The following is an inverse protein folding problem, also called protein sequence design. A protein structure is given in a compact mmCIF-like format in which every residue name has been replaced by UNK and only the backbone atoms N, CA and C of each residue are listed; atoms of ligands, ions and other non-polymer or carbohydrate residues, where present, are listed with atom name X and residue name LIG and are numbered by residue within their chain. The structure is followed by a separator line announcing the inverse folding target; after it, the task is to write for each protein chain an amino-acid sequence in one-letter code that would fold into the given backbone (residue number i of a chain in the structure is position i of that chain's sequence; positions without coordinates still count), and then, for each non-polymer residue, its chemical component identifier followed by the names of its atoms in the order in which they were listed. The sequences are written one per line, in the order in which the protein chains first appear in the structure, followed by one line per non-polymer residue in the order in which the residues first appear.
data_IF_871079320862
#
_entry.id   IF_871079320862
#
_cell.length_a   1.000
_cell.length_b   1.000
_cell.length_c   1.000
_cell.angle_alpha   90.00
_cell.angle_beta   90.00
_cell.angle_gamma   90.00
#
_symmetry.space_group_name_H-M   'P 1'
#
loop_
_entity.id
_entity.type
_entity.pdbx_description
1 polymer ?
#
# COMPACT_ATOMS: atom_id res chain seq x y z
N UNK A 1 -0.37 11.62 -8.76
CA UNK A 1 -1.07 9.34 -9.74
C UNK A 1 -2.12 9.40 -9.87
N UNK A 2 -2.52 8.81 -10.48
CA UNK A 2 -3.94 8.21 -10.58
C UNK A 2 -3.80 6.90 -10.30
N UNK A 3 -5.21 6.65 -9.97
CA UNK A 3 -4.98 5.00 -9.29
C UNK A 3 -6.79 4.59 -9.75
N UNK A 4 -7.13 3.83 -11.04
CA UNK A 4 -8.06 3.04 -11.34
C UNK A 4 -8.31 1.79 -10.43
N UNK A 5 -9.44 1.83 -9.36
CA UNK A 5 -9.61 0.70 -9.15
C UNK A 5 -10.95 0.14 -9.32
N UNK A 6 -10.94 -1.33 -8.99
CA UNK A 6 -12.63 -2.07 -9.39
C UNK A 6 -12.68 -2.72 -8.70
N UNK A 7 -13.44 -3.06 -7.48
CA UNK A 7 -13.81 -4.17 -6.36
C UNK A 7 -13.15 -3.52 -4.79
N UNK A 8 -12.87 -4.42 -4.33
CA UNK A 8 -12.47 -4.31 -3.05
C UNK A 8 -11.04 -4.68 -2.62
N UNK A 9 -10.15 -5.07 -3.67
CA UNK A 9 -9.14 -4.24 -3.75
C UNK A 9 -8.76 -3.09 -3.57
N UNK A 10 -7.48 -2.82 -3.53
CA UNK A 10 -7.27 -1.55 -2.77
C UNK A 10 -5.64 -1.08 -2.58
N UNK A 11 -5.45 0.23 -2.60
CA UNK A 11 -4.22 1.45 -2.71
C UNK A 11 -4.11 1.77 -1.17
N UNK A 12 -2.73 1.78 -0.78
CA UNK A 12 -2.38 2.73 0.09
C UNK A 12 -1.36 3.36 -0.04
N UNK A 13 -0.73 4.63 0.15
CA UNK A 13 0.05 5.28 -0.12
C UNK A 13 0.91 5.81 1.24
N UNK A 14 2.29 5.30 1.42
CA UNK A 14 2.79 5.09 2.54
C UNK A 14 3.85 6.73 2.39
N UNK A 15 4.23 7.17 3.65
CA UNK A 15 5.04 8.61 2.96
C UNK A 15 6.33 7.98 4.78
N UNK A 16 7.49 7.94 4.31
CA UNK A 16 8.60 7.37 5.18
C UNK A 16 8.79 8.98 5.71
N UNK A 17 8.91 8.82 7.53
CA UNK A 17 9.38 9.75 7.91
C UNK A 17 9.93 9.11 9.16
N UNK A 18 11.24 10.07 9.80
CA UNK A 18 11.71 9.67 10.66
C UNK A 18 10.91 9.99 11.97
N UNK A 19 11.01 9.00 13.05
CA UNK A 19 10.26 8.82 14.20
C UNK A 19 10.90 8.43 15.05
N UNK A 20 10.78 9.01 16.47
CA UNK A 20 11.09 8.63 17.80
C UNK A 20 10.11 8.03 18.46
N UNK A 21 10.36 7.19 18.89
CA UNK A 21 9.01 6.09 19.47
C UNK A 21 9.72 6.50 21.13
N UNK A 22 8.97 6.71 21.83
CA UNK A 22 8.32 6.60 23.19
C UNK A 22 9.56 5.80 24.10
N UNK A 23 10.22 6.15 24.68
CA UNK A 23 11.39 5.71 25.45
C UNK A 23 12.71 5.12 24.44
N UNK A 24 12.61 5.56 23.66
CA UNK A 24 14.10 5.67 22.84
C UNK A 24 14.70 7.07 22.27
N UNK A 25 15.80 7.17 21.95
CA UNK A 25 16.47 8.31 22.06
C UNK A 25 17.00 7.70 20.37
N UNK A 26 16.17 6.68 19.10
CA UNK A 26 16.90 6.81 18.48
C UNK A 26 16.15 7.18 17.33
N UNK A 27 16.19 7.44 16.48
CA UNK A 27 14.88 8.13 15.42
C UNK A 27 15.20 6.82 14.66
N UNK A 28 13.99 6.33 14.07
CA UNK A 28 13.60 5.01 12.88
C UNK A 28 12.89 5.39 11.79
N UNK A 29 12.81 5.15 11.15
CA UNK A 29 12.34 5.18 9.28
C UNK A 29 10.55 4.69 9.62
N UNK A 30 9.68 5.19 9.82
CA UNK A 30 8.59 4.82 10.27
C UNK A 30 7.05 5.79 9.34
N UNK A 31 7.24 4.73 7.94
CA UNK A 31 5.80 5.54 7.38
C UNK A 31 4.53 5.63 8.37
N UNK A 32 3.93 6.92 7.46
CA UNK A 32 2.33 7.30 7.29
C UNK A 32 1.52 7.03 6.43
N UNK A 33 0.31 6.64 6.81
CA UNK A 33 -0.81 6.44 5.68
C UNK A 33 -0.86 8.14 5.27
N UNK A 34 -0.60 8.11 4.26
CA UNK A 34 -1.50 9.41 3.29
C UNK A 34 -2.71 9.08 2.38
N UNK A 35 -2.94 7.98 2.14
CA UNK A 35 -4.19 8.12 1.57
C UNK A 35 -4.15 6.36 1.76
N UNK A 36 -5.59 5.84 1.73
CA UNK A 36 -6.14 4.42 1.33
C UNK A 36 -7.48 4.60 1.05
N UNK A 37 -7.38 3.99 -0.11
CA UNK A 37 -8.74 3.59 -1.34
C UNK A 37 -9.66 3.15 -0.56
N UNK A 38 -11.19 3.57 -0.88
CA UNK A 38 -12.12 2.86 0.12
C UNK A 38 -12.36 1.65 -1.21
N UNK A 39 -13.08 0.44 -0.50
CA UNK A 39 -13.71 -0.81 -1.20
C UNK A 39 -14.95 -0.54 -1.52
N UNK A 40 -14.82 -0.63 -2.78
CA UNK A 40 -16.46 -0.83 -4.04
C UNK A 40 -16.84 -2.38 -3.41
N UNK A 41 -17.75 -2.10 -3.07
CA UNK A 41 -18.83 -3.17 -2.71
C UNK A 41 -20.27 -2.86 -2.79
N UNK A 42 -20.94 -4.03 -2.85
CA UNK A 42 -22.72 -3.96 -2.98
C UNK A 42 -22.93 -4.03 -1.28
N UNK A 43 -22.64 -4.57 -0.96
CA UNK A 43 -22.71 -5.24 0.65
C UNK A 43 -21.24 -6.24 1.16
N UNK A 44 -21.33 -7.18 2.25
CA UNK A 44 -20.22 -7.70 2.98
C UNK A 44 -20.12 -8.76 1.72
N UNK A 45 -18.55 -8.77 1.28
CA UNK A 45 -18.32 -10.26 0.77
C UNK A 45 -18.80 -10.19 -0.91
N UNK A 46 -19.09 -9.12 -1.15
CA UNK A 46 -19.84 -8.70 -3.12
C UNK A 46 -18.93 -7.37 -3.55
N UNK A 47 -17.62 -7.24 -3.61
CA UNK A 47 -16.90 -6.38 -4.70
C UNK A 47 -17.95 -6.60 -5.90
N UNK A 48 -17.06 -4.73 -6.32
CA UNK A 48 -17.63 -4.28 -7.89
C UNK A 48 -16.57 -5.52 -8.54
N UNK A 49 -17.27 -5.74 -9.72
CA UNK A 49 -16.51 -6.76 -10.52
C UNK A 49 -17.02 -6.33 -12.27
N UNK A 50 -16.02 -6.77 -13.01
CA UNK A 50 -15.95 -6.71 -14.44
C UNK A 50 -17.34 -7.74 -14.91
N UNK A 51 -18.10 -7.14 -15.63
CA UNK A 51 -18.97 -8.20 -15.81
C UNK A 51 -18.42 -9.06 -16.87
N UNK A 52 -18.96 -10.41 -16.87
CA UNK A 52 -18.70 -11.29 -18.19
C UNK A 52 -19.52 -11.11 -19.07
N UNK A 53 -19.43 -11.18 -20.49
CA UNK A 53 -21.03 -11.32 -21.37
C UNK A 53 -21.69 -10.36 -21.68
N UNK A 54 -22.96 -9.99 -21.11
CA UNK A 54 -24.22 -9.30 -21.35
C UNK A 54 -24.27 -8.67 -19.62
N UNK A 55 -23.72 -8.89 -19.08
CA UNK A 55 -23.40 -8.09 -17.38
C UNK A 55 -23.14 -7.02 -17.52
N UNK A 56 -23.60 -5.72 -17.12
CA UNK A 56 -22.95 -4.53 -17.27
C UNK A 56 -21.82 -4.45 -16.35
N UNK A 57 -21.11 -3.93 -17.29
CA UNK A 57 -19.32 -3.53 -16.55
C UNK A 57 -19.70 -2.48 -15.50
N UNK A 58 -19.13 -2.43 -14.18
CA UNK A 58 -19.19 -1.93 -13.00
C UNK A 58 -18.65 -0.38 -13.01
N UNK A 59 -18.80 0.48 -12.19
CA UNK A 59 -17.89 2.10 -12.73
C UNK A 59 -16.80 1.59 -11.77
N UNK A 60 -15.53 1.74 -12.37
CA UNK A 60 -14.16 1.78 -11.53
C UNK A 60 -13.96 3.40 -10.77
N UNK A 61 -13.51 3.08 -9.39
CA UNK A 61 -13.27 4.57 -8.82
C UNK A 61 -11.72 4.89 -9.57
N UNK A 62 -11.67 6.62 -9.56
CA UNK A 62 -10.89 7.22 -10.65
C UNK A 62 -10.13 7.72 -9.82
N UNK A 63 -8.87 7.54 -8.79
CA UNK A 63 -9.08 8.57 -7.43
C UNK A 63 -7.59 9.04 -8.04
N UNK A 64 -7.41 10.75 -7.68
CA UNK A 64 -5.63 11.30 -7.93
C UNK A 64 -5.21 11.60 -6.22
N UNK A 65 -4.51 10.52 -6.13
CA UNK A 65 -3.78 11.48 -5.15
C UNK A 65 -2.31 12.25 -5.48
N UNK A 66 -2.25 13.16 -4.74
CA UNK A 66 -0.51 13.65 -4.98
C UNK A 66 0.24 13.36 -4.21
N UNK A 67 1.74 12.90 -5.10
CA UNK A 67 2.92 11.91 -4.65
C UNK A 67 3.88 13.01 -4.09
N UNK A 68 4.85 12.51 -3.58
CA UNK A 68 6.25 13.26 -3.47
C UNK A 68 7.28 12.21 -3.62
N UNK A 69 8.71 12.14 -4.25
CA UNK A 69 9.67 11.48 -4.06
C UNK A 69 9.81 10.59 -3.15
N UNK A 70 9.69 9.38 -2.86
CA UNK A 70 10.13 8.45 -1.26
C UNK A 70 9.40 7.84 -1.05
N UNK A 71 7.53 8.63 -1.71
CA UNK A 71 6.38 7.66 -1.02
C UNK A 71 6.35 6.13 -1.61
N UNK A 72 5.59 5.85 -0.69
CA UNK A 72 5.14 3.94 -1.25
C UNK A 72 4.21 4.07 -1.62
N UNK A 73 4.04 2.97 -2.74
CA UNK A 73 2.54 2.58 -2.77
C UNK A 73 2.77 1.18 -2.77
N UNK A 74 1.70 0.98 -1.95
CA UNK A 74 1.14 -0.54 -1.80
C UNK A 74 -0.16 -0.93 -2.29
N UNK A 75 -0.36 -1.62 -3.01
CA UNK A 75 -1.32 -2.28 -3.45
C UNK A 75 -1.37 -3.58 -3.62
N UNK A 76 -2.71 -4.17 -3.13
CA UNK A 76 -3.16 -5.27 -2.58
C UNK A 76 -4.76 -5.81 -2.65
N UNK A 77 -4.80 -6.46 -2.60
CA UNK A 77 -5.95 -7.55 -2.60
C UNK A 77 -6.81 -7.31 -1.07
N UNK A 78 -7.91 -7.77 -1.30
CA UNK A 78 -8.52 -8.10 0.05
C UNK A 78 -7.95 -8.67 1.40
N UNK A 79 -7.56 -10.14 0.59
CA UNK A 79 -6.81 -10.89 1.53
C UNK A 79 -5.51 -10.33 2.36
N UNK A 80 -4.80 -8.97 1.97
CA UNK A 80 -4.17 -8.37 2.97
C UNK A 80 -5.13 -7.53 3.55
N UNK A 81 -6.07 -6.48 3.55
CA UNK A 81 -6.27 -5.19 4.05
C UNK A 81 -7.48 -5.69 5.09
N UNK A 82 -8.03 -7.13 4.84
CA UNK A 82 -9.50 -7.89 5.70
C UNK A 82 -8.10 -8.64 6.76
N UNK A 83 -7.10 -8.67 6.92
CA UNK A 83 -6.27 -9.78 7.39
C UNK A 83 -4.96 -8.99 8.50
N UNK A 84 -4.65 -7.43 8.05
CA UNK A 84 -3.92 -6.44 8.38
C UNK A 84 -4.32 -5.61 8.60
N UNK A 85 -4.33 -4.96 9.77
CA UNK A 85 -4.53 -3.63 9.68
C UNK A 85 -3.51 -2.43 9.78
N UNK A 86 -4.04 -1.12 9.60
CA UNK A 86 -3.04 0.02 8.77
C UNK A 86 -1.39 -0.19 9.59
N UNK A 87 -1.99 -0.33 10.71
CA UNK A 87 -0.50 0.15 11.36
C UNK A 87 0.35 -1.26 11.30
N UNK A 88 -0.09 -2.58 10.82
CA UNK A 88 0.45 -3.76 10.97
C UNK A 88 1.20 -3.30 9.47
N UNK A 89 0.79 -3.12 8.43
CA UNK A 89 1.13 -2.97 6.99
C UNK A 89 1.74 -1.84 6.88
N UNK A 90 2.21 -0.51 7.83
CA UNK A 90 3.61 0.11 8.29
C UNK A 90 4.42 -0.45 8.55
N UNK A 91 4.30 -1.45 9.75
CA UNK A 91 5.23 -2.10 10.73
C UNK A 91 5.57 -2.66 9.80
N UNK A 92 5.74 -3.57 8.81
CA UNK A 92 6.01 -4.76 7.67
C UNK A 92 6.60 -3.65 6.82
N UNK A 93 6.52 -2.67 6.60
CA UNK A 93 6.74 -2.15 5.53
C UNK A 93 8.43 -1.07 6.06
N UNK A 94 8.34 -0.50 6.98
CA UNK A 94 9.70 0.32 8.12
C UNK A 94 10.39 -1.02 7.96
N UNK A 95 10.34 -2.24 8.69
CA UNK A 95 11.65 -3.19 8.47
C UNK A 95 11.88 -3.47 7.41
N UNK A 96 11.27 -3.89 6.21
CA UNK A 96 11.50 -3.74 4.88
C UNK A 96 12.90 -2.57 4.35
N UNK A 97 12.05 -1.04 4.87
CA UNK A 97 13.21 -0.03 4.35
C UNK A 97 13.95 0.35 5.30
N UNK A 98 14.43 0.13 6.07
CA UNK A 98 15.58 0.37 7.13
C UNK A 98 16.92 -0.61 6.30
N UNK A 99 16.22 -1.78 5.73
CA UNK A 99 17.19 -2.84 4.65
C UNK A 99 17.37 -2.12 3.29
N UNK A 100 15.92 -1.95 2.51
CA UNK A 100 16.30 -1.04 1.37
C UNK A 100 16.90 0.52 1.05
N UNK A 101 16.75 0.76 1.90
CA UNK A 101 17.85 2.11 2.65
C UNK A 101 18.72 1.98 3.42
N UNK A 102 19.83 1.40 2.37
CA UNK A 102 21.09 1.74 2.87
C UNK A 102 21.75 2.81 2.27
N UNK A 103 22.68 3.83 2.98
CA UNK A 103 22.62 5.30 2.38
C UNK A 103 24.53 5.11 1.90
N UNK A 104 24.76 4.90 0.40
CA UNK A 104 25.78 5.06 -0.20
C UNK A 104 25.21 4.28 -1.94
N UNK A 105 24.53 3.25 -1.53
CA UNK A 105 24.11 2.32 -2.45
C UNK A 105 23.71 3.07 -3.66
N UNK A 106 23.95 2.63 -5.29
CA UNK A 106 23.45 3.26 -6.22
C UNK A 106 21.94 3.07 -6.27
N UNK A 107 20.94 3.94 -6.49
CA UNK A 107 19.78 3.67 -7.20
C UNK A 107 19.55 3.00 -8.38
N UNK A 108 19.78 1.56 -7.80
CA UNK A 108 19.27 1.11 -8.78
C UNK A 108 18.05 0.84 -9.34
N UNK A 109 17.25 0.63 -10.44
CA UNK A 109 15.80 0.73 -10.28
C UNK A 109 15.55 -0.51 -9.67
N UNK A 110 14.66 -0.55 -8.72
CA UNK A 110 14.98 -1.24 -7.51
C UNK A 110 13.49 -2.12 -7.54
N UNK A 111 12.56 -2.04 -8.69
CA UNK A 111 11.40 -2.49 -9.45
C UNK A 111 11.36 -4.45 -9.15
N UNK A 112 12.73 -4.83 -8.83
CA UNK A 112 12.78 -6.05 -8.55
C UNK A 112 13.10 -6.77 -6.92
N UNK A 113 13.14 -5.37 -6.20
CA UNK A 113 13.51 -5.74 -4.85
C UNK A 113 12.11 -5.55 -3.58
N UNK A 114 11.55 -4.36 -4.34
CA UNK A 114 10.25 -3.75 -3.14
C UNK A 114 9.28 -4.89 -4.03
N UNK A 115 8.97 -5.61 -5.35
CA UNK A 115 8.15 -6.29 -5.39
C UNK A 115 8.18 -7.46 -4.30
N UNK A 116 8.79 -7.60 -3.15
CA UNK A 116 8.63 -8.80 -2.04
C UNK A 116 7.52 -8.99 -1.51
N UNK A 117 6.55 -9.91 -1.78
CA UNK A 117 5.42 -10.60 -1.67
C UNK A 117 5.10 -10.37 -0.15
N UNK A 118 4.08 -9.31 0.09
CA UNK A 118 4.08 -9.19 1.57
C UNK A 118 3.26 -10.09 2.44
N UNK A 119 2.61 -10.97 1.47
CA UNK A 119 1.62 -12.26 1.77
C UNK A 119 2.49 -13.38 2.46
N UNK A 120 4.12 -13.24 1.76
CA UNK A 120 4.71 -14.70 2.15
C UNK A 120 5.51 -14.07 3.67
N UNK A 121 5.58 -12.84 4.28
CA UNK A 121 5.79 -12.98 5.53
C UNK A 121 4.95 -12.84 7.00
N UNK A 122 2.91 -12.77 6.53
CA UNK A 122 2.61 -12.70 7.52
C UNK A 122 2.13 -14.17 8.03
#
# INVERSE_FOLDING_TARGET
MGILNLGDSGAMLLRPALRTPPGSDQPLLFPRVVFRSSDQTHYFNCPYQLGSGSLPVEAPDFIRVRVRTGDLVVAATDGVFDNLFDHQVQAIVAQQLAKAWSVGAPVTPHLSGLATSIAKQA
#
